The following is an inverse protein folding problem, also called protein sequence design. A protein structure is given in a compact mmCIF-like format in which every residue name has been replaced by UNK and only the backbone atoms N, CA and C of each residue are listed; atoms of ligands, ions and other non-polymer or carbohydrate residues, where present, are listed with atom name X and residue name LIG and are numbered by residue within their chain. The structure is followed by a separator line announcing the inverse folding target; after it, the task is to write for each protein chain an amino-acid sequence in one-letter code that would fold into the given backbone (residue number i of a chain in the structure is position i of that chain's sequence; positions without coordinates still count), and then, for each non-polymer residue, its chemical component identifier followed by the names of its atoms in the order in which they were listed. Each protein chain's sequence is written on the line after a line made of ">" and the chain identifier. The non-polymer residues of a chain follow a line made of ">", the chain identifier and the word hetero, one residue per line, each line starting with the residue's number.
data_IF_366648772516
#
_entry.id   IF_366648772516
#
_cell.length_a   1.000
_cell.length_b   1.000
_cell.length_c   1.000
_cell.angle_alpha   90.00
_cell.angle_beta   90.00
_cell.angle_gamma   90.00
#
_symmetry.space_group_name_H-M   'P 1'
#
loop_
_entity.id
_entity.type
_entity.pdbx_description
1 polymer ?
#
# COMPACT_ATOMS: atom_id res chain seq x y z
N UNK A 1 3.26 8.31 -27.51
CA UNK A 1 3.00 7.78 -26.05
C UNK A 1 3.99 6.71 -25.83
N UNK A 2 4.67 6.95 -24.53
CA UNK A 2 5.09 5.99 -23.54
C UNK A 2 4.70 5.40 -22.49
N UNK A 3 4.76 4.63 -21.62
CA UNK A 3 4.25 4.16 -20.50
C UNK A 3 4.78 2.84 -19.94
N UNK A 4 4.89 3.16 -18.43
CA UNK A 4 5.56 1.74 -17.64
C UNK A 4 4.41 1.53 -16.12
N UNK A 5 4.28 0.80 -16.00
CA UNK A 5 3.13 0.35 -14.60
C UNK A 5 3.65 0.37 -13.57
N UNK A 6 3.85 0.60 -12.37
CA UNK A 6 4.27 0.18 -11.09
C UNK A 6 3.05 -0.44 -10.08
N UNK A 7 3.12 -1.27 -9.29
CA UNK A 7 2.50 -1.59 -8.27
C UNK A 7 2.43 -0.84 -6.91
N UNK A 8 1.02 -0.27 -6.55
CA UNK A 8 1.13 1.02 -5.39
C UNK A 8 -0.52 0.57 -4.54
N UNK A 9 -0.12 1.47 -3.92
CA UNK A 9 -1.31 1.60 -2.63
C UNK A 9 -1.25 2.92 -2.38
N UNK A 10 -2.80 2.74 -2.87
CA UNK A 10 -3.47 4.63 -3.00
C UNK A 10 -4.08 4.49 -1.33
N UNK A 11 -3.56 5.63 -0.75
CA UNK A 11 -4.59 6.39 0.52
C UNK A 11 -4.65 7.69 0.56
N UNK A 12 -5.37 7.85 1.44
CA UNK A 12 -6.00 9.30 1.74
C UNK A 12 -5.31 9.81 2.68
N UNK A 13 -5.76 11.32 3.04
CA UNK A 13 -5.24 11.91 4.01
C UNK A 13 -5.94 11.48 5.14
N UNK A 14 -6.82 10.56 5.46
CA UNK A 14 -7.63 10.26 6.31
C UNK A 14 -7.41 8.42 6.63
N UNK A 15 -6.03 8.71 5.81
CA UNK A 15 -5.41 7.15 6.36
C UNK A 15 -6.34 5.54 5.75
N UNK A 16 -7.35 6.09 4.59
CA UNK A 16 -8.18 4.89 3.86
C UNK A 16 -7.63 4.65 2.85
N UNK A 17 -7.82 3.42 2.40
CA UNK A 17 -7.45 2.70 1.22
C UNK A 17 -8.68 2.93 -0.44
N UNK A 18 -7.89 3.43 -1.26
CA UNK A 18 -8.67 3.40 -2.52
C UNK A 18 -9.16 2.20 -3.17
N UNK A 19 -9.91 1.50 -3.15
CA UNK A 19 -10.93 0.30 -3.48
C UNK A 19 -11.97 0.49 -4.40
N UNK A 20 -11.61 -0.88 -5.25
CA UNK A 20 -12.67 -0.95 -6.26
C UNK A 20 -13.87 -1.44 -5.78
N UNK A 21 -15.21 -1.11 -5.21
CA UNK A 21 -16.54 -1.98 -4.86
C UNK A 21 -17.26 -1.88 -5.99
N UNK A 22 -17.41 -3.69 -6.32
CA UNK A 22 -18.00 -3.69 -7.34
C UNK A 22 -19.30 -4.42 -6.94
N UNK A 23 -20.60 -3.87 -6.96
CA UNK A 23 -22.29 -4.41 -6.67
C UNK A 23 -22.26 -4.90 -7.57
N UNK A 24 -21.88 -5.05 -9.09
CA UNK A 24 -22.16 -6.15 -10.10
C UNK A 24 -21.07 -6.08 -10.82
N UNK A 25 -21.17 -6.70 -11.85
CA UNK A 25 -19.70 -7.21 -12.96
C UNK A 25 -19.99 -5.85 -13.97
N UNK A 26 -20.70 -5.34 -14.26
CA UNK A 26 -20.97 -3.44 -14.71
C UNK A 26 -20.85 -2.22 -13.76
N UNK A 27 -21.36 -2.16 -12.43
CA UNK A 27 -21.26 -1.50 -11.36
C UNK A 27 -20.30 -1.99 -10.40
N UNK A 28 -19.15 -0.31 -10.86
CA UNK A 28 -17.82 -0.23 -10.13
C UNK A 28 -18.14 0.93 -9.39
N UNK A 29 -17.44 1.05 -7.98
CA UNK A 29 -17.65 2.46 -7.76
C UNK A 29 -16.58 2.23 -7.01
N UNK A 30 -15.68 3.49 -7.11
CA UNK A 30 -14.09 3.58 -6.34
C UNK A 30 -14.57 4.40 -4.89
N UNK A 31 -14.19 3.61 -3.76
CA UNK A 31 -14.61 4.08 -2.52
C UNK A 31 -13.19 4.13 -2.09
N UNK A 32 -12.68 5.24 -0.67
CA UNK A 32 -12.14 5.22 0.41
C UNK A 32 -12.48 4.39 1.15
N UNK A 33 -11.59 3.22 1.62
CA UNK A 33 -12.50 2.56 2.93
C UNK A 33 -11.69 2.15 3.94
N UNK A 34 -11.84 1.93 5.25
CA UNK A 34 -11.20 1.75 6.33
C UNK A 34 -11.05 0.11 6.30
N UNK A 35 -10.07 -0.39 5.58
CA UNK A 35 -9.91 -2.11 5.72
C UNK A 35 -9.29 -2.46 6.29
N UNK A 36 -9.39 -3.69 7.10
CA UNK A 36 -8.84 -4.36 8.28
C UNK A 36 -7.91 -5.74 7.26
N UNK A 37 -8.82 -5.85 6.03
CA UNK A 37 -8.30 -6.21 5.27
C UNK A 37 -7.07 -6.19 4.11
N UNK A 38 -6.34 -6.49 3.69
CA UNK A 38 -5.13 -5.84 2.61
C UNK A 38 -5.85 -5.63 1.67
N UNK A 39 -6.01 -4.31 1.42
CA UNK A 39 -6.51 -3.91 -0.14
C UNK A 39 -5.77 -4.50 -1.22
N UNK A 40 -6.50 -4.79 -2.30
CA UNK A 40 -5.56 -5.25 -3.13
C UNK A 40 -4.36 -4.25 -4.13
N UNK A 41 -3.22 -4.33 -4.26
CA UNK A 41 -2.56 -3.01 -4.94
C UNK A 41 -2.69 -3.00 -6.29
N UNK A 42 -3.04 -0.79 -6.51
CA UNK A 42 -3.28 -0.85 -7.76
C UNK A 42 -2.25 -0.86 -8.67
N UNK A 43 -2.62 -1.18 -10.19
CA UNK A 43 -1.57 -0.18 -10.99
C UNK A 43 -1.72 1.01 -11.90
N UNK A 44 -0.14 1.17 -11.29
CA UNK A 44 -0.01 2.64 -11.28
C UNK A 44 0.78 3.08 -12.42
N UNK A 45 -0.10 3.45 -14.06
CA UNK A 45 0.84 3.75 -15.54
C UNK A 45 1.09 5.08 -15.35
N UNK A 46 2.48 5.25 -15.45
CA UNK A 46 3.28 6.83 -16.26
C UNK A 46 3.15 6.90 -17.43
N UNK A 47 2.63 8.00 -17.86
CA UNK A 47 2.10 7.80 -18.96
C UNK A 47 2.76 9.25 -19.03
N UNK A 48 3.94 9.41 -20.40
CA UNK A 48 4.36 10.51 -21.22
C UNK A 48 3.41 10.98 -22.04
N UNK A 49 3.18 11.93 -22.12
CA UNK A 49 1.69 13.03 -22.47
C UNK A 49 2.42 14.14 -22.73
N UNK A 50 1.76 14.78 -24.24
CA UNK A 50 1.91 16.06 -24.47
C UNK A 50 1.82 17.68 -23.49
N UNK A 51 0.47 16.89 -22.50
CA UNK A 51 0.36 18.01 -21.32
C UNK A 51 1.65 17.81 -19.92
N UNK A 52 3.09 16.52 -20.11
CA UNK A 52 3.39 16.20 -19.08
C UNK A 52 3.28 14.78 -18.31
N UNK A 53 4.00 14.60 -17.37
CA UNK A 53 4.11 13.12 -17.20
C UNK A 53 2.24 13.26 -16.37
N UNK A 54 1.79 11.98 -16.79
CA UNK A 54 0.39 11.61 -16.29
C UNK A 54 0.18 10.24 -15.48
N UNK A 55 -0.49 10.21 -14.57
CA UNK A 55 -1.09 8.90 -14.27
C UNK A 55 -2.64 8.23 -14.39
N UNK A 56 -2.66 7.25 -14.83
CA UNK A 56 -3.60 6.36 -14.97
C UNK A 56 -3.76 5.22 -13.77
N UNK A 57 -4.65 5.08 -13.60
CA UNK A 57 -4.76 4.03 -12.27
C UNK A 57 -5.44 2.48 -12.78
N UNK A 58 -5.50 1.42 -13.13
CA UNK A 58 -5.95 0.05 -13.39
C UNK A 58 -6.30 -0.56 -12.02
N UNK A 59 -7.23 -1.04 -11.78
CA UNK A 59 -7.37 -1.95 -10.44
C UNK A 59 -8.41 -3.10 -11.31
N UNK A 60 -7.25 -4.61 -10.71
CA UNK A 60 -8.14 -6.08 -10.79
C UNK A 60 -9.24 -6.10 -10.33
N UNK A 61 -10.08 -6.84 -10.65
CA UNK A 61 -11.41 -7.78 -10.49
C UNK A 61 -11.55 -8.71 -11.22
N UNK A 62 -11.74 -9.91 -10.86
CA UNK A 62 -11.98 -10.72 -11.01
C UNK A 62 -11.54 -11.16 -12.45
N UNK A 63 -10.23 -10.93 -12.51
CA UNK A 63 -9.46 -11.41 -13.68
C UNK A 63 -9.75 -9.81 -14.59
N UNK A 64 -10.40 -8.93 -14.61
CA UNK A 64 -10.40 -8.22 -15.55
C UNK A 64 -10.14 -6.74 -14.88
N UNK A 65 -9.41 -6.06 -15.80
CA UNK A 65 -8.92 -4.48 -15.65
C UNK A 65 -10.03 -3.44 -15.41
N UNK A 66 -10.00 -2.67 -14.52
CA UNK A 66 -11.21 -1.67 -14.58
C UNK A 66 -10.20 -0.46 -14.10
N UNK A 67 -10.52 0.78 -15.14
CA UNK A 67 -10.07 2.02 -14.94
C UNK A 67 -11.16 2.94 -14.65
N UNK A 68 -10.73 3.52 -13.88
CA UNK A 68 -11.47 5.04 -13.50
C UNK A 68 -11.15 6.02 -15.02
N UNK A 69 -12.44 6.59 -15.29
CA UNK A 69 -12.25 7.65 -16.28
C UNK A 69 -13.27 8.94 -16.02
N UNK A 70 -12.51 9.74 -15.88
CA UNK A 70 -13.86 10.91 -16.10
C UNK A 70 -14.20 11.36 -17.78
N UNK A 71 -15.63 11.41 -17.32
CA UNK A 71 -16.92 12.03 -18.53
C UNK A 71 -16.34 13.79 -18.60
N UNK A 72 -17.02 13.92 -19.87
CA UNK A 72 -17.30 15.35 -19.84
C UNK A 72 -18.37 16.26 -18.82
N UNK A 73 -19.13 15.25 -18.39
CA UNK A 73 -19.94 15.87 -17.50
C UNK A 73 -19.81 15.50 -15.87
N UNK A 74 -18.22 15.93 -15.88
CA UNK A 74 -17.70 15.77 -14.66
C UNK A 74 -17.67 14.58 -13.69
N UNK A 75 -17.90 12.92 -14.30
CA UNK A 75 -18.60 12.27 -13.67
C UNK A 75 -16.91 11.21 -13.79
N UNK A 76 -16.88 10.25 -12.85
CA UNK A 76 -16.23 9.34 -12.29
C UNK A 76 -16.65 7.87 -13.24
N UNK A 77 -16.45 7.22 -14.07
CA UNK A 77 -17.12 6.23 -14.71
C UNK A 77 -16.20 5.32 -14.56
N UNK A 78 -16.29 3.82 -15.60
CA UNK A 78 -15.69 3.05 -15.28
C UNK A 78 -15.06 2.14 -17.05
N UNK A 79 -14.15 1.88 -17.37
CA UNK A 79 -14.44 1.22 -18.54
C UNK A 79 -13.11 0.03 -18.25
N UNK A 80 -14.30 -1.15 -18.66
CA UNK A 80 -13.27 -2.53 -18.49
C UNK A 80 -12.15 -3.01 -19.43
N UNK A 81 -11.37 -3.52 -19.20
CA UNK A 81 -10.78 -4.25 -20.27
C UNK A 81 -10.65 -5.81 -19.80
N UNK A 82 -10.99 -6.84 -20.58
CA UNK A 82 -10.67 -7.93 -20.22
C UNK A 82 -9.48 -8.52 -20.19
N UNK A 83 -8.92 -10.07 -19.24
CA UNK A 83 -7.78 -10.39 -19.10
C UNK A 83 -7.25 -10.79 -20.60
N UNK A 84 -6.13 -10.19 -20.88
CA UNK A 84 -4.93 -10.80 -21.62
C UNK A 84 -5.35 -9.94 -23.37
N UNK A 85 -6.06 -8.74 -22.99
CA UNK A 85 -6.25 -7.49 -23.54
C UNK A 85 -5.08 -7.19 -23.10
N UNK A 86 -4.44 -6.53 -24.58
CA UNK A 86 -2.62 -5.90 -24.28
C UNK A 86 -2.99 -4.45 -24.00
N UNK A 87 -2.48 -3.69 -23.19
CA UNK A 87 -2.26 -2.40 -22.94
C UNK A 87 -1.49 -2.07 -23.92
N UNK A 88 -2.21 -0.86 -25.03
CA UNK A 88 -1.05 -0.72 -25.74
C UNK A 88 -0.86 0.89 -25.81
N UNK A 89 0.11 2.11 -26.78
CA UNK A 89 -0.13 3.21 -26.76
C UNK A 89 -1.27 3.66 -27.10
N UNK A 90 -2.50 3.02 -27.38
CA UNK A 90 -3.72 3.39 -28.08
C UNK A 90 -4.77 3.28 -27.06
N UNK A 91 -4.33 2.70 -25.38
CA UNK A 91 -5.23 2.37 -24.60
C UNK A 91 -5.82 3.25 -23.96
N UNK A 92 -5.04 4.58 -23.53
CA UNK A 92 -5.68 5.89 -22.56
C UNK A 92 -5.31 6.84 -23.59
N UNK A 93 -6.62 6.90 -23.85
CA UNK A 93 -7.35 8.72 -23.73
C UNK A 93 -7.15 9.82 -22.56
N UNK A 94 -7.73 11.01 -22.97
CA UNK A 94 -7.50 11.73 -22.12
C UNK A 94 -8.33 11.84 -20.86
N UNK A 95 -9.58 10.50 -20.33
CA UNK A 95 -10.30 10.36 -20.20
C UNK A 95 -9.99 9.69 -18.70
N UNK A 96 -8.47 8.65 -19.08
CA UNK A 96 -8.23 7.79 -18.27
C UNK A 96 -6.84 8.98 -17.32
N UNK A 97 -6.62 10.09 -17.69
CA UNK A 97 -5.11 10.51 -17.19
C UNK A 97 -5.36 11.46 -16.28
N UNK A 98 -4.49 11.50 -15.41
CA UNK A 98 -4.65 12.03 -13.88
C UNK A 98 -3.18 12.87 -14.61
N UNK A 99 -3.22 14.04 -13.75
CA UNK A 99 -1.79 15.01 -13.81
C UNK A 99 -1.52 15.27 -12.38
N UNK A 100 -0.29 15.03 -12.12
CA UNK A 100 -0.11 14.89 -10.44
C UNK A 100 0.44 16.04 -10.11
N UNK A 101 -0.69 16.82 -9.35
CA UNK A 101 -0.49 18.13 -9.21
C UNK A 101 0.65 18.11 -7.25
N UNK A 102 1.37 19.31 -7.54
CA UNK A 102 2.76 19.28 -6.66
C UNK A 102 2.43 19.12 -5.16
N UNK A 103 3.32 18.76 -5.01
CA UNK A 103 3.71 18.30 -3.71
C UNK A 103 4.07 19.32 -2.46
N UNK A 104 4.10 20.14 -2.79
CA UNK A 104 4.24 21.65 -1.70
C UNK A 104 3.84 21.86 -0.14
N UNK A 105 2.75 21.18 -0.45
CA UNK A 105 1.50 21.65 0.78
C UNK A 105 1.81 20.98 2.43
N UNK A 106 1.84 19.93 1.54
CA UNK A 106 1.03 18.82 3.03
C UNK A 106 1.70 17.67 2.33
N UNK A 107 3.06 17.12 3.08
CA UNK A 107 3.72 15.92 2.90
C UNK A 107 3.96 15.23 1.85
N UNK A 108 3.62 13.77 1.36
CA UNK A 108 3.98 13.15 0.91
C UNK A 108 2.49 13.00 -0.82
N UNK A 109 1.13 14.03 -0.08
CA UNK A 109 -0.03 13.65 -0.45
C UNK A 109 -0.11 15.18 -2.01
N UNK A 110 -1.14 14.26 -2.94
CA UNK A 110 -0.93 14.98 -3.73
C UNK A 110 -2.30 14.87 -4.51
N UNK A 111 -2.22 15.88 -5.13
CA UNK A 111 -3.52 15.96 -6.07
C UNK A 111 -3.48 15.98 -7.70
N UNK A 112 -4.87 14.77 -7.68
CA UNK A 112 -4.91 14.10 -9.40
C UNK A 112 -5.69 15.38 -9.73
N UNK A 113 -5.40 16.11 -10.87
CA UNK A 113 -5.86 16.63 -12.12
C UNK A 113 -6.58 16.13 -13.27
N UNK A 114 -7.84 15.65 -13.51
CA UNK A 114 -7.95 15.53 -14.66
C UNK A 114 -7.38 15.93 -16.26
N UNK A 115 -7.01 15.54 -17.18
CA UNK A 115 -6.18 16.02 -18.42
C UNK A 115 -7.74 16.03 -18.89
N UNK A 116 -8.81 15.18 -19.09
CA UNK A 116 -9.42 15.67 -20.03
C UNK A 116 -10.47 16.74 -19.66
N UNK A 117 -10.78 17.38 -18.47
CA UNK A 117 -11.51 18.21 -17.83
C UNK A 117 -10.28 19.34 -16.92
N UNK A 118 -9.11 19.98 -17.55
CA UNK A 118 -8.36 20.59 -16.85
C UNK A 118 -8.97 21.38 -15.87
N UNK A 119 -8.18 21.87 -14.64
CA UNK A 119 -8.55 22.42 -13.56
C UNK A 119 -9.91 21.12 -12.18
N UNK A 120 -10.11 20.60 -12.87
CA UNK A 120 -10.46 19.62 -12.03
C UNK A 120 -10.37 18.36 -11.68
N UNK A 121 -10.51 18.31 -9.94
CA UNK A 121 -9.44 17.38 -9.34
C UNK A 121 -10.58 16.10 -8.94
N UNK A 122 -9.61 14.92 -8.69
CA UNK A 122 -10.28 14.16 -8.52
C UNK A 122 -10.20 14.10 -6.78
N UNK A 123 -11.53 13.78 -5.86
CA UNK A 123 -11.63 13.93 -4.58
C UNK A 123 -12.56 12.84 -3.92
N UNK A 124 -12.19 12.81 -2.50
CA UNK A 124 -13.22 11.66 -2.19
C UNK A 124 -14.27 12.64 -1.27
N UNK A 125 -16.20 12.01 -1.44
CA UNK A 125 -16.97 12.68 -1.02
C UNK A 125 -16.60 12.12 0.68
N UNK A 126 -16.84 13.17 1.36
CA UNK A 126 -16.20 12.75 2.94
C UNK A 126 -17.71 12.18 3.85
N UNK A 127 -18.84 12.25 3.16
CA UNK A 127 -19.75 11.68 4.00
C UNK A 127 -19.89 10.17 3.22
N UNK A 128 -20.26 10.42 2.26
CA UNK A 128 -20.14 9.02 1.18
C UNK A 128 -19.14 7.88 0.98
N UNK A 129 -17.51 8.07 1.32
CA UNK A 129 -16.36 7.80 0.73
C UNK A 129 -16.53 7.32 -0.74
N UNK A 130 -16.89 8.09 -1.98
CA UNK A 130 -17.40 7.88 -2.99
C UNK A 130 -16.31 9.27 -3.94
N UNK A 131 -15.52 8.14 -4.97
CA UNK A 131 -14.82 9.30 -5.41
C UNK A 131 -15.82 10.62 -6.93
N UNK A 132 -15.54 11.42 -6.75
CA UNK A 132 -16.09 12.82 -7.22
C UNK A 132 -14.92 13.79 -7.64
N UNK A 133 -15.65 14.55 -8.69
CA UNK A 133 -14.49 15.24 -9.17
C UNK A 133 -15.51 16.82 -8.97
N UNK A 134 -13.46 18.05 -8.98
CA UNK A 134 -14.48 19.35 -8.21
C UNK A 134 -13.36 20.16 -8.52
N UNK A 135 -13.32 21.17 -8.85
CA UNK A 135 -12.60 22.39 -8.67
C UNK A 135 -11.64 23.00 -7.17
N UNK A 136 -12.40 22.41 -6.50
CA UNK A 136 -11.06 22.50 -4.87
C UNK A 136 -10.06 21.16 -5.43
N UNK A 137 -8.96 22.47 -5.58
CA UNK A 137 -7.35 21.78 -5.42
C UNK A 137 -7.30 20.80 -4.01
N UNK A 138 -7.82 19.92 -3.59
CA UNK A 138 -7.20 19.20 -2.31
C UNK A 138 -6.20 18.23 -2.75
N UNK A 139 -4.72 18.25 -1.89
CA UNK A 139 -4.19 17.18 -1.75
C UNK A 139 -4.61 15.89 -1.02
N UNK A 140 -5.36 15.33 -1.27
CA UNK A 140 -5.57 14.09 -0.61
C UNK A 140 -5.22 13.02 -0.81
N UNK A 141 -4.15 12.47 -2.18
CA UNK A 141 -4.23 11.31 -2.36
C UNK A 141 -2.44 10.83 -1.97
N UNK A 142 -1.57 9.91 -1.19
CA UNK A 142 -0.71 9.49 -1.06
C UNK A 142 -0.44 7.98 -1.97
N UNK A 143 0.41 8.02 -3.13
CA UNK A 143 0.76 6.92 -3.37
C UNK A 143 2.12 6.05 -3.01
N UNK A 144 1.94 5.26 -2.69
CA UNK A 144 2.98 4.42 -1.96
C UNK A 144 3.30 2.44 -2.96
N UNK A 145 4.54 2.80 -2.92
CA UNK A 145 4.57 2.32 -4.67
C UNK A 145 5.28 0.96 -3.56
N UNK A 146 5.14 -0.62 -4.31
CA UNK A 146 5.25 -1.65 -3.28
C UNK A 146 6.94 -1.89 -3.53
N UNK A 147 7.59 -1.19 -4.44
CA UNK A 147 9.28 -1.44 -4.08
C UNK A 147 9.90 -0.49 -3.13
N UNK A 148 9.30 0.77 -2.61
CA UNK A 148 9.67 1.55 -1.70
C UNK A 148 9.72 0.67 -0.12
N UNK A 149 11.01 0.15 0.33
CA UNK A 149 11.06 -0.19 1.29
C UNK A 149 10.66 0.97 2.40
N UNK A 150 9.75 -0.19 2.92
CA UNK A 150 9.25 0.50 4.52
C UNK A 150 10.41 0.90 5.64
N UNK A 151 10.55 1.97 5.44
CA UNK A 151 11.42 2.53 6.88
C UNK A 151 10.51 2.19 7.98
N UNK A 152 10.92 1.26 8.83
CA UNK A 152 10.17 1.26 10.04
C UNK A 152 9.87 2.32 10.73
N UNK A 153 8.98 3.46 10.52
CA UNK A 153 8.74 4.31 11.80
C UNK A 153 6.93 3.72 11.92
N UNK A 154 7.08 2.59 12.90
CA UNK A 154 6.28 2.74 14.00
C UNK A 154 5.09 2.25 14.14
N UNK A 155 4.33 1.25 14.43
CA UNK A 155 3.14 0.26 14.90
C UNK A 155 2.11 0.17 14.38
N UNK A 156 2.02 -0.94 13.81
CA UNK A 156 1.04 -1.78 13.75
C UNK A 156 0.61 -2.46 15.32
N UNK A 157 -0.21 -2.31 15.71
CA UNK A 157 -0.82 -2.79 17.34
C UNK A 157 -2.31 -2.66 17.22
N UNK A 158 -2.95 -3.61 17.10
CA UNK A 158 -4.16 -4.20 16.99
C UNK A 158 -4.05 -4.84 19.16
N UNK A 159 -5.32 -3.87 19.59
CA UNK A 159 -5.75 -4.26 20.69
C UNK A 159 -6.12 -3.15 21.94
N UNK A 160 -7.20 -3.63 22.11
CA UNK A 160 -7.28 -2.26 23.55
C UNK A 160 -6.10 -2.24 24.88
N UNK A 161 -5.68 -1.93 25.35
CA UNK A 161 -5.33 -1.98 26.91
C UNK A 161 -5.11 -0.62 27.27
N UNK A 162 -5.93 0.25 28.43
CA UNK A 162 -5.60 0.71 29.23
C UNK A 162 -4.47 1.88 29.60
N UNK A 163 -5.12 2.77 29.54
CA UNK A 163 -3.91 4.11 29.84
C UNK A 163 -3.62 3.86 30.91
N UNK A 164 -1.99 3.58 31.87
CA UNK A 164 -1.21 4.12 32.57
C UNK A 164 -0.62 4.91 32.57
N UNK A 165 -1.06 6.28 33.30
CA UNK A 165 0.18 7.43 33.50
C UNK A 165 1.62 6.56 34.21
N UNK A 166 2.49 6.58 33.67
CA UNK A 166 3.62 7.48 34.59
C UNK A 166 4.79 8.44 33.94
N UNK A 167 4.53 9.27 34.76
CA UNK A 167 5.90 10.68 34.32
C UNK A 167 7.02 10.02 34.74
N UNK A 168 8.32 10.09 33.83
CA UNK A 168 9.63 10.34 34.32
C UNK A 168 10.72 10.57 32.93
N UNK A 169 10.72 11.77 32.57
CA UNK A 169 12.06 12.38 32.25
C UNK A 169 13.47 11.71 30.91
N UNK A 170 13.71 12.12 30.43
CA UNK A 170 13.99 12.08 28.93
C UNK A 170 15.74 11.47 29.41
N UNK A 171 16.48 10.55 28.98
CA UNK A 171 17.53 10.28 28.70
C UNK A 171 18.38 10.58 26.97
N UNK A 172 19.17 11.66 28.08
CA UNK A 172 20.58 12.32 26.78
C UNK A 172 21.17 10.91 26.27
N UNK A 173 21.23 11.47 24.32
CA UNK A 173 22.47 10.63 23.85
C UNK A 173 23.64 11.13 24.66
N UNK A 174 24.55 9.89 24.95
CA UNK A 174 25.99 9.76 24.83
C UNK A 174 26.57 9.16 23.67
N UNK A 175 27.53 9.36 23.00
CA UNK A 175 28.27 8.95 22.05
C UNK A 175 29.28 7.62 22.89
N UNK A 176 29.78 6.80 21.91
CA UNK A 176 31.00 5.93 21.53
C UNK A 176 32.33 5.95 22.40
N UNK A 177 32.90 5.16 22.65
CA UNK A 177 34.35 4.80 22.96
C UNK A 177 34.21 3.60 23.11
N UNK A 178 35.01 2.43 22.06
CA UNK A 178 35.65 1.39 22.18
C UNK A 178 36.86 1.46 23.44
N UNK A 179 36.61 0.59 23.94
CA UNK A 179 37.66 -0.09 24.28
C UNK A 179 38.09 -1.74 24.42
N UNK A 180 38.85 -2.00 23.85
CA UNK A 180 39.76 -3.77 23.39
C UNK A 180 40.54 -3.95 25.49
N UNK A 181 40.35 -4.64 26.16
CA UNK A 181 41.30 -5.16 26.94
C UNK A 181 40.78 -6.53 26.86
N UNK A 182 42.10 -7.33 26.71
CA UNK A 182 42.06 -9.42 26.81
C UNK A 182 42.11 -9.70 27.95
N UNK A 183 42.16 -10.93 28.72
CA UNK A 183 42.71 -11.84 29.59
C UNK A 183 41.63 -11.95 31.23
N UNK A 184 41.55 -12.73 31.06
CA UNK A 184 41.92 -14.09 31.68
C UNK A 184 41.06 -15.49 32.32
N UNK A 185 40.65 -16.49 32.20
CA UNK A 185 40.27 -17.64 33.06
C UNK A 185 40.86 -17.98 34.08
N UNK A 186 39.98 -17.85 35.48
CA UNK A 186 40.23 -18.83 35.97
C UNK A 186 39.54 -19.88 36.90
N UNK A 187 40.00 -20.98 36.68
CA UNK A 187 38.86 -22.20 37.27
C UNK A 187 38.37 -22.29 38.86
N UNK A 188 37.26 -22.95 38.74
CA UNK A 188 37.23 -23.70 40.70
C UNK A 188 36.06 -24.54 40.27
N UNK A 189 36.13 -25.56 39.67
CA UNK A 189 36.04 -27.00 39.93
C UNK A 189 34.69 -26.92 41.48
N UNK A 190 34.07 -28.50 41.18
CA UNK A 190 33.13 -28.90 41.59
C UNK A 190 32.61 -30.30 40.78
N UNK A 191 32.73 -31.23 40.84
CA UNK A 191 32.46 -32.68 40.29
C UNK A 191 31.01 -33.40 40.67
N UNK A 192 30.28 -33.34 39.70
CA UNK A 192 29.56 -34.92 39.78
C UNK A 192 29.51 -35.10 38.26
N UNK A 193 30.29 -36.65 38.05
CA UNK A 193 29.76 -36.96 36.50
C UNK A 193 29.04 -37.94 37.16
N UNK A 194 27.75 -38.73 36.53
CA UNK A 194 27.94 -40.02 35.78
C UNK A 194 27.00 -40.27 34.73
N UNK A 195 27.49 -40.60 33.64
CA UNK A 195 27.04 -41.70 32.49
C UNK A 195 25.15 -41.27 31.97
N UNK A 196 24.98 -40.56 30.89
CA UNK A 196 24.60 -41.66 29.46
C UNK A 196 23.37 -43.05 30.00
N UNK A 197 22.67 -43.15 28.99
CA UNK A 197 23.07 -42.92 27.55
C UNK A 197 21.53 -42.46 26.47
N UNK A 198 21.71 -42.00 25.32
CA UNK A 198 20.89 -42.23 23.87
C UNK A 198 20.62 -43.37 23.71
N UNK A 199 19.10 -43.72 23.22
CA UNK A 199 18.89 -45.17 22.20
C UNK A 199 17.31 -44.70 21.40
N UNK A 200 17.87 -44.45 20.11
CA UNK A 200 17.00 -44.79 18.60
C UNK A 200 16.44 -45.96 18.79
N UNK A 201 15.74 -46.53 18.40
CA UNK A 201 14.43 -47.26 17.34
C UNK A 201 13.43 -47.12 16.40
N UNK A 202 13.49 -47.40 15.48
CA UNK A 202 12.75 -47.17 14.25
C UNK A 202 11.76 -48.45 13.95
N UNK A 203 10.60 -48.02 13.94
CA UNK A 203 9.99 -49.13 12.54
C UNK A 203 8.11 -49.75 12.74
N UNK A 204 7.35 -49.30 12.23
CA UNK A 204 6.49 -49.74 11.20
C UNK A 204 5.80 -50.87 11.74
N UNK A 205 4.29 -51.11 12.12
CA UNK A 205 3.34 -52.24 10.91
C UNK A 205 1.57 -51.76 11.30
N UNK A 206 1.47 -51.04 10.23
CA UNK A 206 0.66 -51.59 9.17
C UNK A 206 -0.64 -52.58 9.57
N UNK A 207 -1.87 -52.65 9.82
CA UNK A 207 -3.00 -52.78 8.92
C UNK A 207 -4.16 -52.78 9.04
N UNK A 208 -5.07 -53.27 8.07
CA UNK A 208 -6.57 -52.23 7.88
C UNK A 208 -7.13 -53.30 8.62
N UNK A 209 -8.59 -52.47 8.09
CA UNK A 209 -9.69 -53.02 7.98
C UNK A 209 -10.53 -54.33 9.06
N UNK A 210 -11.19 -54.29 9.82
CA UNK A 210 -12.84 -54.76 9.49
C UNK A 210 -13.74 -53.75 9.64
#
# INVERSE_FOLDING_TARGET
>A
MTFYFKWAYLSTTDQKYLSLQSKTSKNHQLVATNTQDPTPPVKVYHIKHEVGECLAFGFEVKRKQVFPVVTPDEEVTFKVLEQGEPITKGTFDETFLFKQGEKKIFGDYLSLESVAIPKRYLCVKKREFNMIITEEQTPEFKICYSDEKKVEEGQFLCGPAKIQENETIPFRKISSRRRKLKRRCSCYEGLVALRKPLRYYNRKTQRMKM
#
